data_IF_097057354204
#
_entry.id   IF_097057354204
#
_cell.length_a   1.000
_cell.length_b   1.000
_cell.length_c   1.000
_cell.angle_alpha   90.00
_cell.angle_beta   90.00
_cell.angle_gamma   90.00
#
_symmetry.space_group_name_H-M   'P 1'
#
loop_
_entity.id
_entity.type
_entity.pdbx_description
1 polymer ?
#
# COMPACT_ATOMS: atom_id res chain seq x y z
N UNK A 1 -7.71 -18.65 2.39
CA UNK A 1 -7.23 -17.79 1.23
C UNK A 1 -8.52 -16.32 0.93
N UNK A 2 -7.93 -15.69 1.11
CA UNK A 2 -8.74 -14.21 1.21
C UNK A 2 -8.29 -13.33 -0.26
N UNK A 3 -9.39 -13.14 -0.98
CA UNK A 3 -9.42 -12.65 -2.09
C UNK A 3 -9.83 -10.98 -2.43
N UNK A 4 -9.02 -9.43 -2.31
CA UNK A 4 -9.49 -8.57 -2.64
C UNK A 4 -9.33 -8.29 -4.29
N UNK A 5 -10.42 -7.44 -4.57
CA UNK A 5 -10.47 -6.91 -6.20
C UNK A 5 -9.61 -5.42 -5.93
N UNK A 6 -8.58 -5.38 -6.13
CA UNK A 6 -7.76 -3.88 -5.90
C UNK A 6 -8.28 -2.62 -6.67
N UNK A 7 -8.94 -3.08 -8.05
CA UNK A 7 -9.18 -2.23 -8.62
C UNK A 7 -11.20 -1.62 -8.14
N UNK A 8 -11.32 -1.65 -7.23
CA UNK A 8 -12.45 -0.79 -6.00
C UNK A 8 -11.88 -0.72 -5.10
N UNK A 9 -10.56 -0.72 -4.69
CA UNK A 9 -9.73 0.09 -3.89
C UNK A 9 -9.00 1.24 -5.01
N UNK A 10 -9.41 1.66 -5.92
CA UNK A 10 -8.78 2.94 -6.27
C UNK A 10 -9.55 4.02 -6.85
N UNK A 11 -8.68 4.68 -5.18
CA UNK A 11 -8.89 5.71 -4.82
C UNK A 11 -7.86 6.73 -5.10
N UNK A 12 -7.25 7.94 -5.26
CA UNK A 12 -6.40 8.59 -4.80
C UNK A 12 -6.80 10.18 -4.48
N UNK A 13 -5.63 10.59 -3.40
CA UNK A 13 -5.47 11.57 -2.95
C UNK A 13 -4.96 12.45 -3.84
N UNK A 14 -5.40 14.01 -4.04
CA UNK A 14 -4.59 14.64 -4.31
C UNK A 14 -3.72 15.49 -4.00
N UNK A 15 -3.56 15.34 -3.35
CA UNK A 15 -1.81 15.62 -2.40
C UNK A 15 -0.78 14.79 -2.28
N UNK A 16 -1.57 13.43 -3.10
CA UNK A 16 0.12 12.53 -2.58
C UNK A 16 -0.34 11.21 -2.87
N UNK A 17 0.04 9.94 -2.45
CA UNK A 17 -0.33 8.90 -1.88
C UNK A 17 -1.84 8.29 -2.05
N UNK A 18 -2.21 7.53 -2.19
CA UNK A 18 -3.34 6.72 -0.88
C UNK A 18 -2.83 5.45 -1.05
N UNK A 19 -2.98 4.98 0.12
CA UNK A 19 -2.50 3.86 0.68
C UNK A 19 -3.61 2.77 1.28
N UNK A 20 -3.59 1.69 1.21
CA UNK A 20 -4.49 1.04 1.67
C UNK A 20 -4.01 -0.75 2.11
N UNK A 21 -4.03 -1.15 3.20
CA UNK A 21 -3.63 -2.59 3.69
C UNK A 21 -4.49 -3.57 3.24
N UNK A 22 -4.20 -3.94 2.32
CA UNK A 22 -4.39 -5.45 1.53
C UNK A 22 -4.70 -6.26 2.51
N UNK A 23 -3.29 -6.64 3.49
CA UNK A 23 -3.07 -7.83 4.49
C UNK A 23 -2.16 -7.54 5.60
N UNK A 24 -2.02 -8.02 6.54
CA UNK A 24 -1.58 -7.60 8.11
C UNK A 24 -1.73 -8.98 8.56
N UNK A 25 -0.37 -9.20 9.17
CA UNK A 25 -0.09 -10.59 9.73
C UNK A 25 1.23 -10.65 10.51
N UNK A 26 1.24 -11.74 11.69
CA UNK A 26 2.69 -11.54 12.07
C UNK A 26 3.94 -12.26 11.48
N UNK A 27 3.88 -12.29 9.99
CA UNK A 27 4.92 -12.61 9.03
C UNK A 27 4.92 -11.98 8.24
N UNK A 28 3.94 -10.71 7.29
CA UNK A 28 3.91 -10.40 6.55
C UNK A 28 2.82 -9.11 6.27
N UNK A 29 3.14 -7.77 5.69
CA UNK A 29 1.96 -6.76 5.74
C UNK A 29 2.22 -6.29 4.30
N UNK A 30 1.10 -6.19 3.44
CA UNK A 30 1.02 -6.09 2.35
C UNK A 30 -0.07 -5.18 2.29
N UNK A 31 0.78 -3.61 1.50
CA UNK A 31 -0.05 -2.33 1.72
C UNK A 31 -0.01 -1.99 -0.36
N UNK A 32 -0.92 -1.61 -1.02
CA UNK A 32 -1.15 -1.22 -1.94
C UNK A 32 -1.57 0.46 -1.68
N UNK A 33 -0.32 0.76 -3.06
CA UNK A 33 -0.59 2.49 -3.23
C UNK A 33 -1.37 2.81 -4.60
N UNK A 34 -2.10 4.13 -4.24
CA UNK A 34 -2.06 4.35 -5.67
C UNK A 34 -1.68 5.69 -6.03
N UNK A 35 -1.03 6.10 -6.86
CA UNK A 35 -0.84 7.25 -7.17
C UNK A 35 -1.11 7.88 -8.58
N UNK A 36 -1.22 9.37 -8.00
CA UNK A 36 -1.68 9.72 -9.55
C UNK A 36 -0.38 9.86 -10.60
N UNK A 37 -0.33 10.49 -12.02
CA UNK A 37 0.68 10.22 -12.75
C UNK A 37 1.86 11.75 -12.46
N UNK A 38 2.97 11.23 -12.30
CA UNK A 38 3.95 12.58 -11.72
C UNK A 38 3.81 12.83 -10.34
N UNK A 39 2.66 11.80 -9.33
CA UNK A 39 3.31 11.63 -8.20
C UNK A 39 4.31 10.71 -7.84
N UNK A 40 6.00 11.08 -7.37
CA UNK A 40 6.54 10.38 -6.53
C UNK A 40 6.19 9.57 -5.39
N UNK A 41 6.94 8.68 -5.50
CA UNK A 41 7.26 7.25 -4.68
C UNK A 41 8.30 7.81 -3.63
N UNK A 42 7.93 8.36 -2.46
CA UNK A 42 9.40 9.29 -2.40
C UNK A 42 10.06 7.71 -1.72
N UNK A 43 11.82 8.15 -1.00
CA UNK A 43 12.98 6.78 -0.47
C UNK A 43 11.84 6.86 0.77
N UNK A 44 11.89 6.01 1.76
CA UNK A 44 11.43 5.51 2.82
C UNK A 44 12.02 4.51 3.45
N UNK A 45 11.30 4.72 4.64
CA UNK A 45 12.04 3.04 5.62
C UNK A 45 10.48 3.18 6.89
N UNK A 46 10.79 1.58 7.32
CA UNK A 46 9.49 0.93 7.84
C UNK A 46 10.05 0.79 9.38
N UNK A 47 9.48 1.15 10.63
CA UNK A 47 10.07 0.46 11.26
C UNK A 47 9.22 -0.75 12.08
N UNK A 48 9.50 -1.87 11.38
CA UNK A 48 8.32 -3.23 11.78
C UNK A 48 9.22 -4.21 12.02
N UNK A 49 8.63 -5.07 12.74
CA UNK A 49 8.66 -6.67 12.65
C UNK A 49 8.47 -7.53 11.77
N UNK A 50 9.09 -7.81 11.24
CA UNK A 50 9.02 -8.90 9.77
C UNK A 50 8.91 -8.70 8.44
N UNK A 51 8.23 -9.16 7.50
CA UNK A 51 8.63 -8.41 6.22
C UNK A 51 7.45 -8.15 5.31
N UNK A 52 8.02 -6.96 4.91
CA UNK A 52 7.27 -5.87 4.21
C UNK A 52 7.08 -6.08 2.55
N UNK A 53 6.15 -6.45 2.18
CA UNK A 53 5.62 -6.27 0.36
C UNK A 53 5.04 -4.59 0.67
N UNK A 54 5.20 -4.22 -0.67
CA UNK A 54 4.59 -2.72 -1.07
C UNK A 54 4.36 -2.82 -2.71
#
# INVERSE_FOLDING_TARGET
MKKIELDKTREFNPLGMKSFVVHESEFFKIINFNLHAGVLFPVHSHDIEGQLSI
#
